data_IF_853085451271
#
_entry.id   IF_853085451271
#
_cell.length_a   1.000
_cell.length_b   1.000
_cell.length_c   1.000
_cell.angle_alpha   90.00
_cell.angle_beta   90.00
_cell.angle_gamma   90.00
#
_symmetry.space_group_name_H-M   'P 1'
#
loop_
_entity.id
_entity.type
_entity.pdbx_description
1 polymer ?
#
# COMPACT_ATOMS: atom_id res chain seq x y z
N UNK A 1 -6.76 4.36 14.39
CA UNK A 1 -5.69 3.60 14.65
C UNK A 1 -6.36 2.39 15.17
N UNK A 2 -5.54 1.37 14.46
CA UNK A 2 -6.08 0.05 13.81
C UNK A 2 -5.21 -0.94 14.74
N UNK A 3 -5.51 -2.27 14.75
CA UNK A 3 -5.18 -3.51 15.05
C UNK A 3 -4.16 -3.80 14.04
N UNK A 4 -3.17 -4.29 13.96
CA UNK A 4 -2.63 -5.40 12.99
C UNK A 4 -1.98 -6.82 13.97
N UNK A 5 -2.91 -7.39 13.82
CA UNK A 5 -2.53 -8.94 14.44
C UNK A 5 -3.30 -9.98 13.40
N UNK A 6 -2.45 -11.26 13.82
CA UNK A 6 -3.20 -12.66 12.66
C UNK A 6 -4.71 -12.94 13.23
N UNK A 7 -5.11 -12.75 12.32
CA UNK A 7 -6.53 -13.40 12.74
C UNK A 7 -6.69 -14.87 11.89
N UNK A 8 -7.11 -15.74 12.61
CA UNK A 8 -7.94 -17.30 12.27
C UNK A 8 -9.23 -16.31 11.33
N UNK A 9 -8.97 -17.50 9.87
CA UNK A 9 -9.41 -17.52 8.89
C UNK A 9 -9.19 -16.63 7.89
N UNK A 10 -8.23 -15.55 7.94
CA UNK A 10 -7.54 -14.68 6.86
C UNK A 10 -6.28 -14.84 6.70
N UNK A 11 -5.49 -16.13 7.30
CA UNK A 11 -4.30 -16.69 6.95
C UNK A 11 -3.85 -16.33 5.10
N UNK A 12 -4.33 -16.34 4.64
CA UNK A 12 -3.86 -16.45 2.83
C UNK A 12 -4.52 -14.98 1.96
N UNK A 13 -5.43 -14.23 2.79
CA UNK A 13 -5.89 -12.85 2.24
C UNK A 13 -4.30 -12.12 1.96
N UNK A 14 -4.41 -11.41 1.19
CA UNK A 14 -3.91 -10.01 1.22
C UNK A 14 -4.06 -8.82 1.81
N UNK A 15 -3.95 -8.80 3.58
CA UNK A 15 -4.20 -7.88 4.19
C UNK A 15 -3.67 -7.82 5.57
N UNK A 16 -3.77 -6.74 6.15
CA UNK A 16 -2.81 -6.49 7.56
C UNK A 16 -2.86 -7.97 8.76
N UNK A 17 -4.46 -8.68 8.53
CA UNK A 17 -4.30 -9.39 9.58
C UNK A 17 -4.08 -11.29 8.67
N UNK A 18 -3.27 -11.44 7.23
CA UNK A 18 -2.83 -12.68 6.84
C UNK A 18 -1.85 -12.52 7.77
N UNK A 19 -1.45 -14.12 7.37
CA UNK A 19 0.12 -14.58 8.11
C UNK A 19 0.49 -15.60 7.39
N UNK A 20 -0.02 -16.84 6.80
CA UNK A 20 0.65 -18.11 5.98
C UNK A 20 1.32 -17.50 4.28
N UNK A 21 0.75 -15.94 4.17
CA UNK A 21 1.22 -16.04 2.81
C UNK A 21 2.02 -14.90 3.26
N UNK A 22 2.87 -14.84 1.68
CA UNK A 22 3.44 -13.36 2.29
C UNK A 22 2.22 -12.22 1.54
N UNK A 23 2.45 -10.99 2.33
CA UNK A 23 2.11 -10.07 2.25
C UNK A 23 2.29 -9.25 0.89
N UNK A 24 2.13 -9.22 -0.38
CA UNK A 24 2.83 -8.20 -1.44
C UNK A 24 3.36 -7.08 -1.29
N UNK A 25 3.97 -6.66 -2.28
CA UNK A 25 3.96 -4.63 -2.24
C UNK A 25 2.80 -4.51 -2.26
N UNK A 26 3.02 -3.57 -1.41
CA UNK A 26 1.59 -2.74 -1.32
C UNK A 26 1.77 -1.10 -1.23
N UNK A 27 1.10 0.31 -1.57
CA UNK A 27 1.18 1.19 -0.97
C UNK A 27 -0.45 1.14 -0.30
N UNK A 28 -0.05 1.77 1.32
CA UNK A 28 -1.27 1.89 2.14
C UNK A 28 -2.59 2.14 1.07
N UNK A 29 -3.59 1.85 1.51
CA UNK A 29 -5.13 1.85 0.82
C UNK A 29 -4.81 2.51 -0.38
N UNK A 30 -4.02 2.47 -1.30
CA UNK A 30 -3.52 2.60 -2.56
C UNK A 30 -4.45 2.93 -3.39
N UNK A 31 -5.99 2.13 -3.36
CA UNK A 31 -7.10 2.78 -4.43
C UNK A 31 -7.84 3.93 -3.84
N UNK A 32 -7.47 4.43 -2.36
CA UNK A 32 -8.67 5.94 -2.34
C UNK A 32 -7.74 7.10 -2.53
N UNK A 33 -8.48 8.10 -3.07
CA UNK A 33 -7.33 9.35 -2.96
C UNK A 33 -7.50 9.67 -1.82
N UNK A 34 -7.79 9.61 -1.05
CA UNK A 34 -7.47 10.24 0.20
C UNK A 34 -7.17 9.31 1.00
N UNK A 35 -6.12 8.20 0.27
CA UNK A 35 -4.79 7.47 1.24
C UNK A 35 -3.87 8.20 1.96
N UNK A 36 -3.05 7.24 3.02
CA UNK A 36 -2.69 7.94 3.81
C UNK A 36 -0.94 8.88 3.16
N UNK A 37 -0.78 9.49 3.64
CA UNK A 37 0.83 10.41 3.41
C UNK A 37 1.90 9.61 3.60
N UNK A 38 2.16 9.36 5.08
CA UNK A 38 2.45 8.74 6.70
C UNK A 38 1.52 7.46 6.84
N UNK A 39 2.32 6.16 6.59
CA UNK A 39 1.97 4.78 7.21
C UNK A 39 2.80 4.92 8.49
N UNK A 40 2.48 5.05 9.85
CA UNK A 40 2.78 4.61 10.96
C UNK A 40 2.31 3.06 11.39
N UNK A 41 3.73 2.30 11.65
CA UNK A 41 3.20 0.66 12.53
C UNK A 41 4.15 0.92 14.02
N UNK A 42 3.63 1.65 14.98
CA UNK A 42 4.27 1.14 16.17
C UNK A 42 4.13 -0.27 16.67
N UNK A 43 5.17 -1.44 17.14
CA UNK A 43 5.32 -2.37 17.44
C UNK A 43 4.84 -2.57 19.08
N UNK A 44 3.87 -3.30 19.74
CA UNK A 44 3.45 -3.48 21.04
C UNK A 44 4.48 -4.69 21.01
N UNK A 45 3.91 -5.91 20.58
CA UNK A 45 5.04 -7.32 20.44
C UNK A 45 4.80 -7.87 19.35
N UNK A 46 6.45 -8.51 19.05
CA UNK A 46 7.05 -9.44 17.95
C UNK A 46 7.79 -10.22 18.43
N UNK A 47 7.28 -11.35 18.96
CA UNK A 47 8.26 -12.92 19.72
C UNK A 47 9.48 -13.24 19.35
N UNK A 48 8.43 -13.00 17.96
CA UNK A 48 9.26 -13.96 16.79
C UNK A 48 10.15 -13.06 15.68
N UNK A 49 10.60 -11.96 15.86
CA UNK A 49 11.00 -11.02 14.33
C UNK A 49 10.54 -11.02 13.72
N UNK A 50 9.31 -11.11 12.93
CA UNK A 50 9.10 -11.55 12.07
C UNK A 50 8.79 -9.98 11.54
N UNK A 51 9.52 -9.60 10.64
CA UNK A 51 9.87 -8.21 9.95
C UNK A 51 8.82 -7.66 8.94
N UNK A 52 8.59 -6.63 8.87
CA UNK A 52 7.79 -5.51 7.86
C UNK A 52 9.08 -6.00 6.64
N UNK A 53 8.90 -5.63 5.74
CA UNK A 53 9.59 -5.49 4.37
C UNK A 53 9.02 -4.26 3.95
N UNK A 54 9.94 -3.37 3.31
CA UNK A 54 9.98 -1.78 3.01
C UNK A 54 11.06 -2.12 1.49
N UNK A 55 10.40 -1.53 0.56
CA UNK A 55 10.89 -1.11 -0.43
C UNK A 55 10.60 0.28 -1.52
N UNK A 56 11.92 1.22 -1.55
CA UNK A 56 11.75 2.64 -2.09
C UNK A 56 11.67 2.91 -3.60
N UNK A 57 11.15 3.49 -4.08
CA UNK A 57 10.64 3.91 -5.72
C UNK A 57 12.45 4.01 -6.24
N UNK A 58 12.88 5.32 -5.35
CA UNK A 58 14.19 5.66 -5.17
C UNK A 58 15.38 4.67 -5.47
N UNK A 59 14.92 3.19 -4.29
CA UNK A 59 15.79 2.15 -4.89
C UNK A 59 16.30 0.95 -5.99
N UNK A 60 14.90 1.49 -6.82
CA UNK A 60 14.39 0.84 -7.92
C UNK A 60 15.34 0.92 -8.71
N UNK A 61 16.27 1.66 -9.06
CA UNK A 61 17.28 2.40 -10.26
C UNK A 61 16.13 2.21 -12.05
N UNK A 62 15.42 2.11 -11.82
CA UNK A 62 14.41 2.24 -12.75
C UNK A 62 14.81 2.86 -14.20
N UNK A 63 14.84 2.61 -15.17
CA UNK A 63 15.38 3.37 -16.60
C UNK A 63 14.44 4.49 -16.89
N UNK A 64 15.07 5.45 -17.82
CA UNK A 64 13.76 6.35 -18.36
C UNK A 64 12.73 5.58 -19.63
N UNK A 65 13.11 4.35 -19.63
CA UNK A 65 11.61 4.09 -20.46
C UNK A 65 10.91 3.52 -19.95
N UNK A 66 10.83 2.77 -18.89
CA UNK A 66 10.29 2.12 -17.65
C UNK A 66 9.53 3.21 -17.06
N UNK A 67 10.64 4.32 -16.60
CA UNK A 67 9.48 5.67 -16.09
C UNK A 67 8.20 6.19 -17.24
N UNK A 68 8.82 6.59 -18.04
CA UNK A 68 7.91 7.06 -19.37
C UNK A 68 6.68 6.34 -19.27
N UNK A 69 6.73 4.54 -19.39
CA UNK A 69 5.54 4.43 -19.77
C UNK A 69 4.77 4.16 -18.44
N UNK A 70 5.39 4.06 -17.04
CA UNK A 70 4.94 3.72 -15.70
C UNK A 70 4.06 5.61 -15.40
N UNK A 71 4.16 6.43 -16.24
CA UNK A 71 3.79 7.84 -16.04
C UNK A 71 2.75 7.82 -16.65
N UNK A 72 2.21 6.83 -17.17
CA UNK A 72 0.67 7.01 -17.91
C UNK A 72 -0.27 6.13 -16.78
N UNK A 73 -1.61 7.13 -16.90
CA UNK A 73 -2.70 6.47 -15.93
C UNK A 73 -3.49 5.17 -16.74
N UNK A 74 -2.48 4.26 -16.87
CA UNK A 74 -2.99 2.89 -17.04
C UNK A 74 -3.34 1.93 -16.16
N UNK A 75 -3.42 2.49 -15.13
CA UNK A 75 -3.47 1.28 -13.99
C UNK A 75 -4.84 1.74 -13.04
N UNK A 76 -5.72 0.81 -13.04
CA UNK A 76 -6.50 0.84 -12.07
C UNK A 76 -6.71 0.04 -10.77
N UNK A 77 -6.76 0.47 -9.49
CA UNK A 77 -6.45 -0.48 -7.94
C UNK A 77 -7.68 -0.38 -7.44
N UNK A 78 -8.23 -1.84 -7.11
CA UNK A 78 -9.36 -1.67 -6.32
C UNK A 78 -9.39 -2.18 -4.75
N UNK A 79 -10.49 -2.00 -4.03
CA UNK A 79 -10.09 -2.21 -2.87
C UNK A 79 -10.05 -3.26 -2.62
N UNK A 80 -9.22 -3.59 -1.10
CA UNK A 80 -8.55 -5.20 -0.56
C UNK A 80 -9.75 -5.44 -0.60
N UNK A 81 -9.68 -6.81 0.47
CA UNK A 81 -10.40 -8.06 0.61
C UNK A 81 -11.16 -7.51 2.39
N UNK A 82 -10.43 -6.55 3.02
CA UNK A 82 -10.98 -5.88 4.07
C UNK A 82 -12.03 -4.91 3.87
N UNK A 83 -12.52 -4.54 2.63
CA UNK A 83 -13.59 -3.75 2.27
C UNK A 83 -14.63 -4.81 1.75
N UNK A 84 -15.82 -4.89 2.58
CA UNK A 84 -16.72 -5.88 2.51
C UNK A 84 -17.78 -4.39 1.06
N UNK A 85 -17.71 -4.42 0.05
CA UNK A 85 -18.32 -3.61 -0.94
C UNK A 85 -18.57 -4.57 -2.31
N UNK A 86 -19.40 -5.68 -2.79
CA UNK A 86 -19.27 -6.12 -3.56
C UNK A 86 -19.76 -4.84 -4.92
N UNK A 87 -19.66 -3.94 -4.55
CA UNK A 87 -20.44 -2.49 -5.87
C UNK A 87 -18.80 -2.17 -6.24
N UNK A 88 -17.72 -3.15 -6.06
CA UNK A 88 -16.15 -1.93 -6.31
C UNK A 88 -16.28 -2.60 -8.18
N UNK A 89 -16.84 -3.98 -8.20
CA UNK A 89 -16.64 -4.41 -9.59
C UNK A 89 -17.88 -3.92 -10.63
N UNK A 90 -18.84 -2.86 -10.62
CA UNK A 90 -20.06 -2.41 -10.90
C UNK A 90 -19.38 -1.22 -11.54
N UNK A 91 -18.47 -0.46 -11.00
CA UNK A 91 -17.96 0.77 -11.33
C UNK A 91 -16.61 0.89 -12.46
N UNK A 92 -16.75 1.96 -13.30
CA UNK A 92 -16.22 1.86 -14.60
C UNK A 92 -14.58 2.39 -14.08
N UNK A 93 -13.74 2.19 -14.34
CA UNK A 93 -12.31 1.87 -13.52
C UNK A 93 -11.44 3.66 -14.18
N UNK A 94 -11.30 3.97 -13.05
CA UNK A 94 -10.35 5.64 -13.01
C UNK A 94 -8.98 4.97 -13.54
N UNK A 95 -8.41 4.89 -14.38
CA UNK A 95 -6.45 4.76 -14.62
C UNK A 95 -5.96 5.48 -13.86
N UNK A 96 -4.96 5.65 -12.96
CA UNK A 96 -4.14 6.30 -12.16
C UNK A 96 -2.65 5.89 -12.92
N UNK A 97 -1.57 6.97 -12.86
CA UNK A 97 -0.05 6.41 -13.33
C UNK A 97 0.28 5.35 -11.69
N UNK A 98 1.24 4.86 -11.97
CA UNK A 98 1.50 4.01 -11.04
C UNK A 98 3.07 5.26 -10.54
N UNK A 99 3.41 5.69 -11.83
CA UNK A 99 4.56 6.82 -10.95
C UNK A 99 4.04 8.35 -11.34
N UNK A 100 4.97 8.94 -10.40
CA UNK A 100 4.65 10.28 -10.85
C UNK A 100 5.56 11.46 -10.59
N UNK A 101 6.00 12.32 -10.88
CA UNK A 101 6.96 13.01 -10.58
C UNK A 101 6.69 14.19 -9.53
N UNK A 102 7.44 13.74 -8.62
CA UNK A 102 7.69 15.04 -7.17
C UNK A 102 9.28 15.77 -7.17
N UNK A 103 8.70 16.59 -6.22
CA UNK A 103 10.24 17.62 -6.59
C UNK A 103 11.25 16.86 -6.28
N UNK A 104 11.96 17.08 -7.07
CA UNK A 104 13.26 16.17 -7.23
C UNK A 104 13.42 14.91 -7.42
N UNK A 105 11.96 13.65 -7.10
CA UNK A 105 12.50 12.46 -7.03
C UNK A 105 10.68 12.02 -7.55
N UNK A 106 10.90 10.52 -7.57
CA UNK A 106 9.62 10.02 -8.15
C UNK A 106 8.80 9.65 -7.05
N UNK A 107 7.31 9.87 -7.27
CA UNK A 107 6.22 9.20 -6.57
C UNK A 107 6.12 7.88 -6.91
N UNK A 108 5.24 6.59 -5.99
CA UNK A 108 5.03 5.79 -6.49
C UNK A 108 3.99 4.96 -5.54
N UNK A 109 2.81 4.51 -6.61
CA UNK A 109 1.44 4.21 -6.12
C UNK A 109 1.41 2.54 -6.74
N UNK A 110 1.34 1.62 -6.03
CA UNK A 110 1.32 0.20 -6.43
C UNK A 110 1.35 -0.99 -5.55
N UNK A 111 0.19 -1.53 -6.22
CA UNK A 111 -0.64 -2.60 -5.61
C UNK A 111 -0.79 -3.85 -6.24
N UNK A 112 0.06 -4.88 -6.68
CA UNK A 112 -0.32 -5.57 -8.11
C UNK A 112 -1.16 -6.83 -7.75
N UNK A 113 -1.75 -6.84 -6.40
CA UNK A 113 -2.75 -7.95 -5.90
C UNK A 113 -3.80 -7.39 -5.70
N UNK A 114 -4.24 -6.39 -5.68
CA UNK A 114 -5.83 -5.43 -6.43
C UNK A 114 -5.16 -4.54 -7.87
N UNK A 115 -4.58 -4.62 -8.34
CA UNK A 115 -4.50 -3.85 -9.81
C UNK A 115 -4.79 -4.37 -10.77
N UNK A 116 -5.68 -3.96 -12.05
CA UNK A 116 -6.09 -4.15 -13.10
C UNK A 116 -5.35 -3.05 -14.45
N UNK A 117 -4.29 -3.51 -14.89
CA UNK A 117 -3.85 -2.82 -15.91
C UNK A 117 -5.31 -2.80 -17.28
N UNK A 118 -4.82 -1.47 -17.62
CA UNK A 118 -6.11 -0.81 -18.53
C UNK A 118 -5.77 -0.81 -20.38
N UNK A 119 -4.61 -1.37 -20.40
CA UNK A 119 -3.69 -1.27 -21.68
C UNK A 119 -3.30 -2.25 -21.95
N UNK A 120 -3.81 -2.75 -23.49
CA UNK A 120 -2.89 -3.74 -23.84
C UNK A 120 -1.14 -3.76 -24.72
N UNK A 121 -1.17 -2.43 -24.06
CA UNK A 121 0.62 -2.36 -24.72
C UNK A 121 1.58 -3.23 -23.71
N UNK A 122 2.11 -4.27 -24.41
CA UNK A 122 2.85 -5.04 -23.78
C UNK A 122 4.12 -4.55 -22.92
N UNK A 123 4.78 -3.36 -23.56
CA UNK A 123 6.17 -2.46 -23.39
C UNK A 123 6.13 -1.55 -21.59
N UNK A 124 4.39 -1.17 -21.38
CA UNK A 124 3.81 -0.97 -19.81
C UNK A 124 3.73 -2.18 -19.35
N UNK A 125 2.69 -3.27 -19.97
CA UNK A 125 2.66 -4.61 -18.79
C UNK A 125 4.30 -5.08 -18.13
N UNK A 126 5.40 -5.06 -19.42
CA UNK A 126 6.72 -5.56 -19.32
C UNK A 126 7.81 -4.43 -18.05
N UNK A 127 7.23 -3.24 -18.35
CA UNK A 127 7.60 -1.89 -17.39
C UNK A 127 7.21 -2.30 -15.89
N UNK A 128 5.97 -2.63 -15.98
CA UNK A 128 4.85 -3.12 -14.38
C UNK A 128 5.84 -4.04 -13.90
N UNK A 129 5.87 -4.66 -14.60
CA UNK A 129 6.68 -6.15 -13.61
C UNK A 129 8.59 -6.23 -13.73
N UNK A 130 8.74 -5.15 -14.43
CA UNK A 130 9.86 -4.72 -14.06
C UNK A 130 10.36 -3.70 -12.64
N UNK A 131 9.34 -2.88 -12.76
CA UNK A 131 9.70 -2.53 -11.35
C UNK A 131 9.16 -3.38 -10.20
N UNK A 132 8.00 -4.50 -10.31
CA UNK A 132 8.01 -5.03 -9.37
C UNK A 132 8.99 -5.55 -8.97
N UNK A 133 10.31 -6.63 -9.86
CA UNK A 133 11.26 -7.36 -9.37
C UNK A 133 12.23 -6.63 -9.01
N UNK A 134 12.41 -5.13 -9.37
CA UNK A 134 13.40 -4.12 -8.92
C UNK A 134 12.88 -3.67 -7.89
N UNK A 135 11.49 -3.61 -7.13
CA UNK A 135 11.23 -3.35 -5.82
C UNK A 135 11.23 -4.76 -4.72
N UNK A 136 11.34 -5.69 -5.74
CA UNK A 136 11.70 -6.58 -4.55
C UNK A 136 13.32 -6.96 -4.50
N UNK A 137 14.14 -6.47 -5.58
CA UNK A 137 15.38 -6.70 -5.74
C UNK A 137 16.00 -5.66 -4.13
N UNK A 138 15.27 -4.22 -4.63
CA UNK A 138 15.96 -3.39 -3.83
C UNK A 138 14.99 -3.39 -2.02
N UNK A 139 14.42 -4.58 -1.48
CA UNK A 139 14.08 -4.82 -0.35
C UNK A 139 14.49 -4.42 0.90
N UNK A 140 14.38 -4.21 1.70
CA UNK A 140 15.11 -4.33 3.12
C UNK A 140 13.51 -4.67 4.16
N UNK A 141 14.28 -5.59 5.00
CA UNK A 141 13.35 -5.99 6.53
C UNK A 141 13.81 -4.73 7.44
N UNK A 142 12.66 -4.58 7.91
CA UNK A 142 12.70 -3.56 9.34
C UNK A 142 12.13 -4.40 10.35
N UNK A 143 13.21 -4.97 11.29
CA UNK A 143 12.91 -5.90 12.18
C UNK A 143 12.51 -4.89 13.71
N UNK A 144 11.19 -4.97 14.36
CA UNK A 144 10.48 -4.17 15.01
C UNK A 144 10.17 -5.11 16.50
N UNK A 145 10.67 -4.24 17.40
CA UNK A 145 11.06 -4.55 19.02
C UNK A 145 9.64 -4.09 19.38
N UNK A 146 9.46 -4.60 20.67
CA UNK A 146 8.12 -3.73 21.40
C UNK A 146 8.28 -2.37 21.61
N UNK A 147 7.80 -1.44 21.23
CA UNK A 147 8.32 0.17 21.41
C UNK A 147 8.97 1.06 20.03
N UNK A 148 9.11 0.01 19.31
CA UNK A 148 9.95 0.43 18.41
C UNK A 148 8.62 1.29 17.08
N UNK A 149 8.76 2.53 16.62
CA UNK A 149 7.94 2.92 15.66
C UNK A 149 8.82 3.40 14.41
N UNK A 150 8.31 2.46 13.22
CA UNK A 150 8.27 2.94 11.78
C UNK A 150 7.87 3.79 10.81
N UNK A 151 7.84 4.67 10.52
CA UNK A 151 7.59 6.19 9.56
C UNK A 151 7.35 5.64 8.21
N UNK A 152 6.66 5.37 7.10
CA UNK A 152 6.80 5.18 6.16
C UNK A 152 6.16 5.93 5.38
N UNK A 153 6.88 6.83 4.49
CA UNK A 153 6.53 7.89 2.96
C UNK A 153 5.17 6.66 2.36
N UNK A 154 4.11 7.18 2.33
CA UNK A 154 3.01 5.93 1.42
C UNK A 154 3.36 6.78 -0.34
N UNK A 155 4.05 7.53 -0.44
CA UNK A 155 4.39 8.02 -1.59
C UNK A 155 5.60 7.75 -2.27
N UNK A 156 6.37 7.53 -1.70
CA UNK A 156 7.66 6.42 -2.09
C UNK A 156 8.34 5.09 -1.93
N UNK A 157 7.61 4.36 -0.68
CA UNK A 157 7.81 3.19 -0.70
C UNK A 157 6.85 2.03 -0.53
N UNK A 158 6.57 1.42 -0.66
CA UNK A 158 5.57 0.62 -1.15
C UNK A 158 6.20 -0.65 0.70
N UNK A 159 5.31 -1.51 1.01
CA UNK A 159 5.76 -2.10 2.00
C UNK A 159 4.70 -3.31 1.95
N UNK A 160 5.27 -4.60 2.96
CA UNK A 160 4.93 -6.10 2.77
C UNK A 160 5.12 -6.55 3.84
N UNK A 161 4.96 -8.02 3.87
CA UNK A 161 5.01 -8.60 5.07
C UNK A 161 6.08 -10.52 4.11
N UNK A 162 6.85 -10.73 5.10
CA UNK A 162 7.14 -12.60 5.10
C UNK A 162 5.97 -12.86 5.56
N UNK A 163 5.58 -14.37 4.91
CA UNK A 163 4.73 -15.41 5.60
C UNK A 163 5.20 -15.95 7.17
N UNK A 164 4.39 -15.86 7.99
CA UNK A 164 5.11 -16.47 9.14
C UNK A 164 3.45 -17.54 9.59
N UNK A 165 3.97 -18.17 11.09
CA UNK A 165 2.78 -19.19 11.04
C UNK A 165 2.54 -18.75 12.68
N UNK A 166 0.87 -18.54 12.91
CA UNK A 166 0.94 -17.38 13.99
C UNK A 166 0.19 -18.50 15.28
N UNK A 167 0.37 -18.46 16.68
CA UNK A 167 -0.20 -19.48 17.47
C UNK A 167 -1.32 -19.38 18.08
N UNK A 168 -2.21 -18.00 17.77
CA UNK A 168 -3.19 -17.89 18.21
C UNK A 168 -3.76 -18.03 19.85
N UNK A 169 -2.79 -17.75 20.29
CA UNK A 169 -2.97 -17.90 21.97
C UNK A 169 -2.53 -16.78 22.62
N UNK A 170 -3.42 -16.09 21.75
CA UNK A 170 -2.73 -14.05 22.65
C UNK A 170 -1.20 -14.24 22.27
N UNK A 171 -0.56 -14.30 21.79
CA UNK A 171 1.30 -14.20 22.09
C UNK A 171 1.91 -13.70 20.40
N UNK A 172 0.84 -13.71 19.71
CA UNK A 172 1.52 -13.13 18.47
C UNK A 172 1.73 -12.31 18.38
N UNK A 173 2.24 -11.57 16.98
CA UNK A 173 2.94 -10.60 16.16
C UNK A 173 1.30 -9.51 16.45
N UNK A 174 1.95 -8.20 17.29
CA UNK A 174 1.10 -7.21 17.09
C UNK A 174 1.86 -5.90 17.43
N UNK A 175 1.02 -5.28 16.13
CA UNK A 175 1.50 -3.87 15.59
C UNK A 175 0.27 -3.07 15.72
N UNK A 176 0.59 -1.39 16.11
CA UNK A 176 -0.70 -0.47 15.66
C UNK A 176 -0.38 0.18 14.44
N UNK A 177 -1.65 0.27 13.45
CA UNK A 177 -1.32 1.11 12.46
C UNK A 177 -2.24 2.43 12.40
N UNK A 178 -1.60 3.31 12.10
CA UNK A 178 -2.05 4.70 12.23
C UNK A 178 -1.58 5.25 10.69
N UNK A 179 -2.34 6.14 10.19
CA UNK A 179 -2.71 6.49 8.64
C UNK A 179 -2.30 8.19 9.05
N UNK A 180 -1.64 8.95 8.57
CA UNK A 180 -1.50 10.32 8.54
C UNK A 180 -1.66 11.15 6.94
N UNK A 181 -2.58 11.95 7.45
CA UNK A 181 -2.80 12.91 6.06
C UNK A 181 -2.14 14.58 5.98
N UNK A 182 -1.63 14.22 5.64
CA UNK A 182 -1.06 16.01 5.42
C UNK A 182 -1.79 16.36 4.21
N UNK A 183 -1.19 17.96 3.98
CA UNK A 183 -1.70 19.07 2.91
C UNK A 183 -0.79 18.79 1.40
N UNK A 184 -0.09 17.44 1.44
CA UNK A 184 0.51 17.34 0.59
C UNK A 184 -0.15 17.15 -0.96
N UNK A 185 0.76 17.83 -1.83
CA UNK A 185 0.18 18.12 -3.08
C UNK A 185 0.62 16.17 -3.79
N UNK A 186 -0.63 15.72 -4.33
CA UNK A 186 -0.63 14.77 -5.55
C UNK A 186 -1.11 14.63 -6.73
N UNK A 187 -1.00 13.89 -7.95
CA UNK A 187 -1.52 14.45 -9.01
C UNK A 187 -2.77 14.42 -9.26
N UNK A 188 -3.54 15.81 -10.04
CA UNK A 188 -4.84 15.85 -9.51
C UNK A 188 -5.67 15.09 -10.13
N UNK A 189 -5.41 13.81 -10.96
CA UNK A 189 -5.75 12.95 -11.57
C UNK A 189 -6.78 12.49 -10.55
N UNK A 190 -5.87 12.20 -9.37
CA UNK A 190 -6.45 11.36 -8.25
C UNK A 190 -7.41 11.49 -7.52
N UNK A 191 -8.53 12.92 -7.53
CA UNK A 191 -9.44 13.66 -7.37
C UNK A 191 -10.85 13.19 -8.32
N UNK A 192 -10.06 12.11 -9.13
CA UNK A 192 -11.34 12.07 -10.07
C UNK A 192 -11.10 9.77 -9.33
N UNK A 193 -10.88 9.80 -8.75
CA UNK A 193 -11.24 8.10 -8.24
C UNK A 193 -12.14 7.98 -7.26
N UNK A 194 -13.03 7.15 -7.29
CA UNK A 194 -14.36 7.05 -6.77
C UNK A 194 -14.11 6.89 -5.37
N UNK A 195 -12.76 6.61 -4.61
CA UNK A 195 -12.58 6.51 -3.31
C UNK A 195 -13.61 5.08 -2.94
N UNK A 196 -14.59 3.77 -3.63
CA UNK A 196 -15.24 3.44 -3.73
C UNK A 196 -16.89 3.88 -2.83
N UNK A 197 -16.52 4.99 -2.86
CA UNK A 197 -17.71 5.40 -1.96
C UNK A 197 -17.47 5.40 -0.02
N UNK A 198 -16.08 4.93 -0.36
CA UNK A 198 -15.69 4.89 1.64
C UNK A 198 -15.24 6.37 1.57
N UNK A 199 -15.27 6.70 2.87
CA UNK A 199 -15.01 8.37 3.84
C UNK A 199 -14.41 7.64 4.64
N UNK A 200 -12.95 8.41 4.51
CA UNK A 200 -11.80 8.54 6.00
C UNK A 200 -12.79 9.45 6.93
N UNK A 201 -12.50 8.75 8.02
CA UNK A 201 -13.28 9.37 9.81
C UNK A 201 -12.03 9.76 10.42
N UNK A 202 -12.03 10.70 10.67
CA UNK A 202 -10.75 11.15 11.90
C UNK A 202 -10.97 10.58 13.29
N UNK A 203 -10.18 10.44 14.01
CA UNK A 203 -10.24 9.97 15.52
C UNK A 203 -11.23 10.54 16.69
N UNK A 204 -11.03 12.11 16.06
CA UNK A 204 -11.81 12.94 17.05
C UNK A 204 -13.33 14.02 16.65
N UNK A 205 -13.94 12.59 16.22
CA UNK A 205 -15.08 12.63 15.53
C UNK A 205 -16.46 12.49 14.46
N UNK A 206 -15.70 11.75 13.71
CA UNK A 206 -16.01 10.79 12.68
C UNK A 206 -16.67 11.94 11.56
N UNK A 207 -16.13 13.45 12.31
CA UNK A 207 -16.10 14.28 10.92
C UNK A 207 -14.74 13.85 9.84
N UNK A 208 -15.69 14.31 8.79
CA UNK A 208 -15.28 13.76 7.30
C UNK A 208 -13.68 14.67 7.34
N UNK A 209 -12.73 14.01 7.00
CA UNK A 209 -11.09 14.31 7.46
C UNK A 209 -11.17 16.21 6.37
N UNK A 210 -10.81 17.41 7.27
CA UNK A 210 -10.86 18.48 6.43
C UNK A 210 -10.56 18.33 5.03
N UNK A 211 -11.23 19.18 4.32
CA UNK A 211 -11.25 19.54 3.08
C UNK A 211 -9.84 20.96 3.20
N UNK A 212 -8.53 20.13 3.00
CA UNK A 212 -7.56 21.71 2.69
C UNK A 212 -7.86 21.56 1.20
#
# INVERSE_FOLDING_TARGET
MHNIVPSPGCEAMQIGSSSTTELAWHTEDAFHPDRADLLLLVCVRNPDGIGSRLSTVSSAGLDERDIRHLLRPEVAILPDDSYEDGTAAAREPVGMATLWEREGSLGLRYDPSYSRLLTDDEEFRDAYGRLGRALEAGSFGVPLAPGDLVVIDNDAAVHGRTAFRPRYDGTDRWLKRILVRSPRQRPARESLEHGYGQRQVDAHGGRPALRV
#
